data_IF_445676422526
#
_entry.id   IF_445676422526
#
_cell.length_a   1.000
_cell.length_b   1.000
_cell.length_c   1.000
_cell.angle_alpha   90.00
_cell.angle_beta   90.00
_cell.angle_gamma   90.00
#
_symmetry.space_group_name_H-M   'P 1'
#
loop_
_entity.id
_entity.type
_entity.pdbx_description
1 polymer ?
#
# COMPACT_ATOMS: atom_id res chain seq x y z
N UNK A 1 -30.60 -4.64 4.90
CA UNK A 1 -29.58 -3.58 5.25
C UNK A 1 -28.22 -3.54 4.27
N UNK A 2 -27.47 -2.44 4.18
CA UNK A 2 -26.78 -2.37 2.93
C UNK A 2 -25.34 -3.20 3.63
N UNK A 3 -24.45 -4.25 3.06
CA UNK A 3 -23.49 -4.72 3.66
C UNK A 3 -22.73 -3.86 3.99
N UNK A 4 -21.73 -4.29 5.24
CA UNK A 4 -21.23 -3.17 5.60
C UNK A 4 -19.52 -3.79 4.83
N UNK A 5 -18.79 -2.55 4.04
CA UNK A 5 -17.33 -3.07 3.12
C UNK A 5 -16.16 -3.35 4.17
N UNK A 6 -15.80 -4.89 3.46
CA UNK A 6 -14.61 -5.29 3.69
C UNK A 6 -13.29 -5.15 3.02
N UNK A 7 -12.81 -4.08 4.48
CA UNK A 7 -11.01 -3.59 3.57
C UNK A 7 -9.99 -4.64 4.05
N UNK A 8 -9.51 -5.18 2.96
CA UNK A 8 -8.04 -6.37 3.25
C UNK A 8 -7.14 -5.37 3.32
N UNK A 9 -6.16 -5.59 3.89
CA UNK A 9 -4.77 -4.91 4.42
C UNK A 9 -3.51 -6.18 3.82
N UNK A 10 -3.12 -6.21 2.71
CA UNK A 10 -1.92 -7.17 2.82
C UNK A 10 -0.65 -6.77 2.74
N UNK A 11 0.04 -6.76 3.92
CA UNK A 11 1.38 -6.14 4.30
C UNK A 11 1.01 -5.20 5.81
N UNK A 12 0.31 -6.05 6.23
CA UNK A 12 -0.13 -5.04 7.64
C UNK A 12 0.80 -4.48 8.53
N UNK A 13 2.07 -5.65 8.35
CA UNK A 13 3.28 -5.27 9.43
C UNK A 13 3.82 -3.98 8.96
N UNK A 14 3.09 -2.99 8.02
CA UNK A 14 3.44 -1.80 7.61
C UNK A 14 2.91 -0.90 8.77
N UNK A 15 3.10 -1.08 10.34
CA UNK A 15 1.86 -0.79 11.31
C UNK A 15 1.62 0.97 11.04
N UNK A 16 2.86 1.75 10.77
CA UNK A 16 2.42 2.84 10.69
C UNK A 16 2.04 3.20 9.33
N UNK A 17 2.01 3.04 8.07
CA UNK A 17 1.07 2.95 7.01
C UNK A 17 -0.23 2.86 7.17
N UNK A 18 -0.48 1.23 7.64
CA UNK A 18 -1.81 0.36 7.85
C UNK A 18 -2.62 1.98 9.08
N UNK A 19 -1.46 1.76 9.86
CA UNK A 19 -2.23 2.96 11.07
C UNK A 19 -3.15 4.20 10.80
N UNK A 20 -2.62 4.68 9.21
CA UNK A 20 -3.01 5.90 8.50
C UNK A 20 -3.99 6.11 7.55
N UNK A 21 -3.77 4.94 6.94
CA UNK A 21 -4.95 4.02 6.03
C UNK A 21 -6.07 3.90 6.81
N UNK A 22 -6.29 3.17 7.87
CA UNK A 22 -7.20 2.62 8.79
C UNK A 22 -7.49 3.55 9.27
N UNK A 23 -7.05 4.95 9.82
CA UNK A 23 -7.30 6.31 10.67
C UNK A 23 -8.24 7.11 9.77
N UNK A 24 -7.75 7.11 8.34
CA UNK A 24 -8.39 8.01 7.81
C UNK A 24 -9.74 7.42 7.20
N UNK A 25 -9.79 5.93 7.24
CA UNK A 25 -11.24 4.87 6.62
C UNK A 25 -11.99 4.96 8.16
N UNK A 26 -11.49 5.15 9.26
CA UNK A 26 -12.65 4.80 10.26
C UNK A 26 -13.51 6.13 10.68
N UNK A 27 -12.64 7.32 10.16
CA UNK A 27 -13.02 8.68 10.09
C UNK A 27 -14.22 8.87 9.06
N UNK A 28 -14.56 8.26 8.06
CA UNK A 28 -15.53 8.26 6.86
C UNK A 28 -16.97 7.70 7.48
N UNK A 29 -17.83 8.37 7.57
CA UNK A 29 -18.83 7.88 8.24
C UNK A 29 -19.87 6.40 7.15
N UNK A 30 -19.19 6.44 6.21
CA UNK A 30 -19.62 5.34 5.19
C UNK A 30 -19.48 4.02 5.27
N UNK A 31 -17.72 4.41 6.21
CA UNK A 31 -16.54 3.28 6.52
C UNK A 31 -16.47 2.44 7.23
N UNK A 32 -17.32 3.34 8.42
CA UNK A 32 -16.96 3.51 9.96
C UNK A 32 -17.48 1.75 10.91
N UNK A 33 -18.28 1.32 10.20
CA UNK A 33 -18.49 -0.13 10.71
C UNK A 33 -17.99 -1.28 9.54
N UNK A 34 -17.03 -0.80 8.78
CA UNK A 34 -16.34 -1.54 7.92
C UNK A 34 -15.67 -3.28 8.76
N UNK A 35 -15.74 -4.00 8.10
CA UNK A 35 -14.78 -5.48 8.79
C UNK A 35 -12.85 -4.60 7.86
N UNK A 36 -12.17 -4.59 9.02
CA UNK A 36 -10.80 -4.67 8.70
C UNK A 36 -9.86 -5.81 8.79
N UNK A 37 -9.26 -5.87 7.82
CA UNK A 37 -8.95 -7.81 7.70
C UNK A 37 -7.04 -7.77 7.47
N UNK A 38 -6.72 -7.72 8.55
CA UNK A 38 -5.18 -7.50 8.78
C UNK A 38 -4.07 -8.40 7.99
N UNK A 39 -3.76 -8.54 6.62
CA UNK A 39 -2.82 -9.66 6.79
C UNK A 39 -1.50 -9.73 6.68
N UNK A 40 -0.39 -10.62 7.15
CA UNK A 40 1.21 -10.51 7.16
C UNK A 40 1.53 -11.88 7.54
N UNK A 41 2.98 -12.41 7.04
CA UNK A 41 3.27 -12.75 7.20
C UNK A 41 3.90 -13.02 8.35
N UNK A 42 4.41 -12.31 9.17
CA UNK A 42 5.24 -12.43 10.13
C UNK A 42 3.99 -11.80 11.30
N UNK A 43 4.04 -13.07 12.10
CA UNK A 43 3.03 -13.16 12.91
C UNK A 43 3.13 -11.82 14.51
N UNK A 44 4.40 -11.49 14.52
CA UNK A 44 4.38 -10.54 15.51
C UNK A 44 4.43 -8.91 14.79
N UNK A 45 5.14 -8.80 13.76
CA UNK A 45 4.48 -7.41 13.05
C UNK A 45 2.91 -7.25 12.61
N UNK A 46 1.97 -8.97 12.44
CA UNK A 46 0.75 -8.78 12.63
C UNK A 46 0.22 -8.51 14.07
N UNK A 47 0.49 -8.81 15.23
CA UNK A 47 0.03 -8.85 16.21
C UNK A 47 0.15 -6.99 16.62
N UNK A 48 0.98 -6.74 16.28
CA UNK A 48 1.54 -5.28 16.62
C UNK A 48 0.40 -4.38 16.24
N UNK A 49 0.44 -4.44 14.51
CA UNK A 49 -0.97 -4.38 14.03
C UNK A 49 -2.27 -4.31 14.42
N UNK A 50 -2.50 -5.65 14.75
CA UNK A 50 -4.00 -5.98 15.44
C UNK A 50 -3.80 -4.91 16.85
N UNK A 51 -3.20 -4.85 17.93
CA UNK A 51 -3.58 -3.57 18.46
C UNK A 51 -3.37 -2.30 18.70
N UNK A 52 -2.74 -1.99 17.19
CA UNK A 52 -2.61 -0.72 17.00
C UNK A 52 -4.52 -0.44 16.42
N UNK A 53 -4.24 -1.36 15.10
CA UNK A 53 -5.81 -1.10 14.54
C UNK A 53 -6.98 -1.58 15.66
N UNK A 54 -6.86 -2.20 16.75
CA UNK A 54 -8.26 -2.03 17.63
C UNK A 54 -7.80 -0.94 18.90
N UNK A 55 -6.77 -0.22 19.15
CA UNK A 55 -6.73 0.66 19.97
C UNK A 55 -7.21 2.34 18.93
N UNK A 56 -6.85 2.14 17.72
CA UNK A 56 -7.94 3.35 16.71
C UNK A 56 -9.46 2.98 16.61
N UNK A 57 -10.00 2.18 16.61
CA UNK A 57 -10.93 1.25 16.61
C UNK A 57 -12.04 2.05 17.87
N UNK A 58 -11.47 1.69 19.31
CA UNK A 58 -11.79 1.81 20.09
C UNK A 58 -11.47 3.44 20.83
N UNK A 59 -10.66 4.22 20.30
CA UNK A 59 -10.44 5.54 20.63
C UNK A 59 -11.45 6.56 19.31
N UNK A 60 -11.65 6.04 18.67
CA UNK A 60 -12.78 6.88 17.61
C UNK A 60 -14.18 6.47 17.76
N UNK A 61 -14.29 5.43 18.67
CA UNK A 61 -15.77 5.11 19.35
C UNK A 61 -15.94 4.60 17.46
N UNK A 62 -15.92 3.77 16.64
CA UNK A 62 -15.95 2.94 15.31
C UNK A 62 -16.36 1.85 15.53
N UNK A 63 -17.61 1.21 14.91
CA UNK A 63 -18.13 -0.04 14.75
C UNK A 63 -17.39 -0.89 13.91
N UNK A 64 -16.19 -0.75 13.93
CA UNK A 64 -15.28 -1.80 12.72
C UNK A 64 -15.12 -2.55 13.73
N UNK A 65 -15.23 -3.51 12.77
CA UNK A 65 -14.28 -5.21 13.11
C UNK A 65 -12.80 -5.13 12.75
N UNK A 66 -12.23 -5.48 13.36
CA UNK A 66 -10.86 -6.01 12.96
C UNK A 66 -10.68 -7.32 12.92
N UNK A 67 -10.17 -8.08 11.60
CA UNK A 67 -9.43 -9.61 11.80
C UNK A 67 -8.51 -9.60 11.42
N UNK A 68 -7.47 -10.92 11.80
CA UNK A 68 -6.35 -10.86 11.37
C UNK A 68 -5.92 -12.38 10.78
N UNK A 69 -5.50 -12.48 9.90
CA UNK A 69 -5.56 -13.51 8.71
C UNK A 69 -3.84 -13.71 8.76
N UNK A 70 -3.25 -15.12 8.62
CA UNK A 70 -1.73 -15.30 7.63
C UNK A 70 -1.68 -16.11 7.04
N UNK A 71 -3.27 -16.54 6.46
CA UNK A 71 -3.37 -16.55 4.94
C UNK A 71 -4.13 -15.63 3.98
N UNK A 72 -3.67 -15.24 2.48
CA UNK A 72 -3.55 -14.63 1.62
C UNK A 72 -5.34 -14.49 1.09
N UNK A 73 -5.30 -15.38 0.92
CA UNK A 73 -6.62 -16.67 0.58
C UNK A 73 -7.88 -16.18 1.48
N UNK A 74 -7.63 -16.27 2.60
CA UNK A 74 -8.73 -16.18 4.18
C UNK A 74 -9.29 -14.51 4.12
N UNK A 75 -7.88 -13.81 4.00
CA UNK A 75 -8.33 -12.19 3.80
C UNK A 75 -8.96 -11.66 2.99
N UNK A 76 -8.84 -12.06 2.06
CA UNK A 76 -9.38 -11.63 0.73
C UNK A 76 -10.86 -12.30 0.44
N UNK A 77 -11.22 -13.20 1.45
CA UNK A 77 -12.63 -13.76 1.13
C UNK A 77 -13.49 -12.74 1.13
N UNK A 78 -14.65 -12.34 0.48
CA UNK A 78 -15.36 -11.00 0.42
C UNK A 78 -14.76 -9.77 0.91
N UNK A 79 -13.63 -9.40 0.35
CA UNK A 79 -13.07 -7.98 0.07
C UNK A 79 -13.80 -7.43 -0.85
N UNK A 80 -14.00 -5.77 -0.65
CA UNK A 80 -14.94 -5.20 -1.17
C UNK A 80 -13.49 -4.03 -1.87
N UNK A 81 -12.10 -3.97 -0.95
CA UNK A 81 -10.71 -3.18 -1.26
C UNK A 81 -9.84 -3.63 -0.63
N UNK A 82 -8.74 -3.90 -0.90
CA UNK A 82 -7.96 -4.60 -1.07
C UNK A 82 -6.48 -3.48 -1.35
N UNK A 83 -6.33 -3.55 -0.13
CA UNK A 83 -4.76 -2.52 0.01
C UNK A 83 -4.03 -2.92 0.32
N UNK A 84 -2.53 -2.93 -0.60
CA UNK A 84 -1.49 -3.57 -0.34
C UNK A 84 -0.06 -2.90 -0.03
N UNK A 85 0.60 -3.03 1.00
CA UNK A 85 1.75 -2.08 1.19
C UNK A 85 3.06 -3.25 2.14
N UNK A 86 3.26 -3.83 1.13
CA UNK A 86 4.33 -4.58 1.86
C UNK A 86 5.89 -4.57 1.03
N UNK A 87 7.15 -4.74 1.37
CA UNK A 87 8.36 -4.51 1.45
C UNK A 87 8.79 -6.09 1.01
N UNK A 88 8.58 -6.70 -0.35
CA UNK A 88 9.69 -8.60 -0.55
C UNK A 88 11.05 -7.89 -0.44
N UNK A 89 12.18 -8.89 0.87
CA UNK A 89 13.20 -9.09 1.00
C UNK A 89 12.90 -7.91 1.99
N UNK A 90 12.42 -7.32 2.80
CA UNK A 90 12.68 -6.35 3.67
C UNK A 90 13.79 -5.05 3.78
N UNK A 91 14.05 -4.69 4.68
CA UNK A 91 15.25 -3.45 4.68
C UNK A 91 16.44 -4.03 4.09
N UNK A 92 17.27 -4.95 4.99
CA UNK A 92 18.21 -6.08 4.54
C UNK A 92 17.00 -7.66 4.57
N UNK A 93 18.36 -8.38 3.78
CA UNK A 93 19.10 -8.36 2.79
C UNK A 93 18.81 -7.24 1.19
N UNK A 94 17.48 -6.59 0.97
CA UNK A 94 17.39 -6.56 -0.51
C UNK A 94 16.88 -5.02 -0.58
N UNK A 95 16.76 -4.01 0.45
CA UNK A 95 16.94 -2.61 -0.05
C UNK A 95 18.67 -2.31 0.39
N UNK A 96 18.92 -2.86 1.15
CA UNK A 96 20.84 -2.76 1.07
C UNK A 96 21.43 -3.55 -0.22
N UNK A 97 20.82 -4.54 -0.72
CA UNK A 97 21.43 -4.95 -2.06
C UNK A 97 21.38 -3.43 -3.08
N UNK A 98 19.98 -3.07 -2.97
CA UNK A 98 19.88 -2.48 -4.20
C UNK A 98 20.45 -1.05 -4.39
N UNK A 99 21.15 -0.99 -2.98
CA UNK A 99 21.96 0.38 -3.35
C UNK A 99 23.16 -0.38 -3.39
N UNK A 100 23.70 -1.25 -2.84
CA UNK A 100 25.39 -1.69 -2.56
C UNK A 100 25.63 -2.12 -3.80
N UNK A 101 24.73 -3.08 -4.99
CA UNK A 101 25.03 -3.49 -6.28
C UNK A 101 25.37 -2.68 -6.96
N UNK A 102 24.59 -1.41 -7.54
CA UNK A 102 24.84 -0.69 -8.38
C UNK A 102 25.87 0.40 -7.84
N UNK A 103 26.21 0.80 -6.69
CA UNK A 103 27.54 1.13 -5.78
C UNK A 103 28.93 0.82 -6.54
N UNK A 104 28.98 -0.54 -6.30
CA UNK A 104 30.27 -1.17 -7.05
C UNK A 104 30.49 -0.99 -8.33
N UNK A 105 29.42 -0.64 -9.04
CA UNK A 105 29.66 0.03 -10.56
C UNK A 105 29.80 1.32 -11.05
N UNK A 106 29.75 2.13 -9.67
CA UNK A 106 29.77 3.38 -9.79
C UNK A 106 28.42 4.16 -9.91
N UNK A 107 27.54 3.94 -9.75
CA UNK A 107 26.49 3.76 -9.39
C UNK A 107 26.07 4.47 -8.38
N UNK A 108 25.67 5.59 -7.77
CA UNK A 108 25.05 5.69 -6.28
C UNK A 108 23.79 6.58 -6.67
N UNK A 109 23.24 5.69 -5.95
CA UNK A 109 21.15 5.84 -6.03
C UNK A 109 20.93 6.81 -4.78
N UNK A 110 20.42 7.54 -4.86
CA UNK A 110 19.55 8.11 -3.90
C UNK A 110 18.02 7.68 -3.20
N UNK A 111 17.04 6.89 -4.17
CA UNK A 111 16.21 6.43 -4.05
C UNK A 111 16.08 4.81 -4.85
N UNK A 112 16.75 4.15 -4.69
CA UNK A 112 17.49 2.76 -4.99
C UNK A 112 15.88 1.73 -5.34
N UNK A 113 15.01 2.59 -3.93
CA UNK A 113 13.46 1.41 -4.02
C UNK A 113 12.38 1.13 -4.65
N UNK A 114 12.62 2.41 -5.91
CA UNK A 114 11.49 2.70 -6.51
C UNK A 114 11.95 3.10 -8.32
N UNK A 115 13.52 3.88 -8.43
CA UNK A 115 13.65 4.05 -9.80
C UNK A 115 15.30 3.46 -9.75
N UNK A 116 15.96 3.57 -11.21
CA UNK A 116 17.39 3.25 -11.50
C UNK A 116 17.12 1.41 -11.24
N UNK A 117 18.35 0.94 -11.63
CA UNK A 117 18.80 -0.23 -11.23
C UNK A 117 18.59 -0.41 -10.07
N UNK A 118 18.25 -0.34 -8.88
CA UNK A 118 17.52 -0.56 -7.41
C UNK A 118 16.20 -0.99 -8.05
N UNK A 119 15.71 0.17 -8.21
CA UNK A 119 14.05 0.20 -8.84
C UNK A 119 14.06 -0.99 -9.73
N UNK A 120 14.23 -1.18 -10.42
CA UNK A 120 14.44 -2.52 -11.59
C UNK A 120 14.63 -3.84 -10.71
N UNK A 121 15.71 -3.89 -10.05
CA UNK A 121 16.05 -4.98 -9.07
C UNK A 121 14.63 -5.69 -8.26
N UNK A 122 13.93 -4.17 -7.52
CA UNK A 122 12.52 -4.56 -6.27
C UNK A 122 11.37 -4.65 -7.26
N UNK A 123 11.75 -4.24 -8.17
CA UNK A 123 10.17 -4.67 -9.67
C UNK A 123 10.35 -6.05 -9.82
N UNK A 124 11.25 -6.81 -10.57
CA UNK A 124 11.84 -8.14 -10.79
C UNK A 124 11.14 -9.13 -8.88
N UNK A 125 11.73 -8.59 -8.18
CA UNK A 125 11.40 -9.39 -7.06
C UNK A 125 10.00 -9.23 -6.57
N UNK A 126 9.15 -7.99 -6.78
CA UNK A 126 8.22 -7.84 -6.25
C UNK A 126 6.95 -7.98 -7.26
N UNK A 127 6.77 -7.94 -8.15
CA UNK A 127 5.80 -7.99 -9.17
C UNK A 127 5.18 -9.58 -9.54
N UNK A 128 5.86 -10.79 -8.79
CA UNK A 128 5.60 -12.19 -9.04
C UNK A 128 4.58 -12.49 -7.65
N UNK A 129 4.82 -11.52 -6.94
CA UNK A 129 3.93 -11.21 -5.53
C UNK A 129 2.61 -10.65 -5.44
N UNK A 130 2.71 -9.73 -6.86
CA UNK A 130 0.96 -8.49 -6.72
C UNK A 130 0.62 -9.78 -7.77
N UNK A 131 1.16 -10.58 -8.58
CA UNK A 131 0.38 -11.50 -9.47
C UNK A 131 -0.32 -12.73 -8.53
N UNK A 132 0.10 -13.23 -8.04
CA UNK A 132 -0.18 -14.01 -6.54
C UNK A 132 -1.83 -13.43 -6.33
N UNK A 133 -1.65 -12.49 -5.74
CA UNK A 133 -2.51 -11.27 -5.16
C UNK A 133 -3.73 -11.36 -5.99
N UNK A 134 -3.37 -11.15 -7.39
CA UNK A 134 -4.48 -10.83 -8.53
C UNK A 134 -4.82 -12.05 -8.80
N UNK A 135 -4.34 -13.19 -9.06
CA UNK A 135 -4.88 -14.46 -9.01
C UNK A 135 -6.11 -15.11 -8.21
N UNK A 136 -5.87 -14.66 -6.80
CA UNK A 136 -6.63 -14.50 -6.03
C UNK A 136 -7.88 -13.83 -5.99
N UNK A 137 -7.59 -13.12 -5.96
CA UNK A 137 -8.28 -11.40 -5.63
C UNK A 137 -9.61 -12.07 -7.47
N UNK A 138 -8.90 -12.42 -8.66
CA UNK A 138 -9.65 -12.85 -9.23
C UNK A 138 -10.65 -14.21 -9.13
N UNK A 139 -10.32 -14.79 -8.26
CA UNK A 139 -11.13 -16.42 -7.96
C UNK A 139 -11.80 -15.54 -6.95
N UNK A 140 -11.69 -15.12 -6.09
CA UNK A 140 -12.06 -15.15 -4.72
C UNK A 140 -12.90 -13.67 -4.29
N UNK A 141 -12.62 -12.49 -5.01
CA UNK A 141 -13.54 -11.03 -4.86
C UNK A 141 -13.09 -10.29 -6.23
N UNK A 142 -13.44 -10.89 -7.05
CA UNK A 142 -12.98 -10.36 -8.72
C UNK A 142 -13.98 -9.33 -8.99
N UNK A 143 -14.89 -8.82 -7.95
CA UNK A 143 -15.04 -7.28 -7.88
C UNK A 143 -14.74 -6.13 -6.97
N UNK A 144 -13.35 -6.90 -6.03
CA UNK A 144 -12.81 -5.76 -5.34
C UNK A 144 -12.17 -4.79 -6.22
N UNK A 145 -11.71 -3.57 -5.37
CA UNK A 145 -10.50 -2.46 -5.84
C UNK A 145 -9.42 -2.62 -5.31
N UNK A 146 -8.31 -3.02 -6.04
CA UNK A 146 -6.89 -2.83 -5.78
C UNK A 146 -6.04 -1.75 -5.56
N UNK A 147 -6.15 -0.91 -4.16
CA UNK A 147 -5.38 0.03 -3.70
C UNK A 147 -3.89 -0.22 -3.53
N UNK A 148 -3.18 0.20 -4.62
CA UNK A 148 -1.80 -0.41 -5.04
C UNK A 148 -0.78 0.73 -3.82
N UNK A 149 -0.41 0.41 -2.92
CA UNK A 149 0.95 1.57 -2.70
C UNK A 149 2.22 0.60 -2.72
N UNK A 150 2.56 -0.21 -3.14
CA UNK A 150 3.89 -1.45 -3.40
C UNK A 150 5.05 -0.24 -4.36
N UNK A 151 6.02 0.01 -4.00
CA UNK A 151 6.92 0.76 -4.83
C UNK A 151 7.61 -0.81 -5.25
N UNK A 152 8.55 -0.43 -6.71
CA UNK A 152 7.77 0.36 -7.55
C UNK A 152 6.45 0.46 -8.33
N UNK A 153 6.30 1.50 -8.36
CA UNK A 153 4.25 1.64 -8.54
C UNK A 153 4.14 1.76 -10.18
N UNK A 154 4.83 2.16 -10.69
CA UNK A 154 5.15 2.32 -11.89
C UNK A 154 5.01 1.18 -12.99
N UNK A 155 6.09 0.17 -12.03
CA UNK A 155 6.64 -0.68 -13.01
C UNK A 155 5.34 -1.57 -12.68
N UNK A 156 5.05 -1.57 -11.13
CA UNK A 156 4.20 -2.72 -10.65
C UNK A 156 2.84 -2.63 -11.02
N UNK A 157 2.36 -1.67 -11.65
CA UNK A 157 1.11 -1.35 -11.87
C UNK A 157 0.77 -1.16 -13.26
N UNK A 158 1.81 -1.25 -13.82
CA UNK A 158 1.84 -1.25 -15.82
C UNK A 158 2.16 -2.97 -15.73
N UNK A 159 2.88 -3.66 -14.92
CA UNK A 159 2.89 -6.06 -15.07
C UNK A 159 1.55 -5.83 -14.65
N UNK A 160 0.68 -5.64 -14.31
CA UNK A 160 -0.47 -5.92 -13.45
C UNK A 160 -1.37 -5.96 -14.40
N UNK A 161 -1.65 -4.38 -14.98
CA UNK A 161 -1.93 -3.81 -16.53
C UNK A 161 -2.07 -5.03 -17.52
N UNK A 162 -0.48 -5.10 -17.82
CA UNK A 162 -0.56 -6.24 -19.06
C UNK A 162 -1.21 -7.27 -18.78
N UNK A 163 -0.78 -7.99 -17.60
CA UNK A 163 -1.26 -9.77 -17.71
C UNK A 163 -2.56 -9.74 -16.85
N UNK A 164 -2.98 -8.96 -16.24
CA UNK A 164 -4.26 -9.21 -15.24
C UNK A 164 -5.32 -7.83 -15.73
N UNK A 165 -5.83 -7.49 -17.40
CA UNK A 165 -6.27 -6.27 -17.39
C UNK A 165 -7.54 -5.89 -16.84
N UNK A 166 -8.22 -7.44 -16.30
CA UNK A 166 -9.95 -7.24 -15.89
C UNK A 166 -9.56 -6.65 -13.95
N UNK A 167 -8.29 -6.73 -13.34
CA UNK A 167 -8.28 -6.35 -12.08
C UNK A 167 -8.44 -4.62 -12.02
N UNK A 168 -9.47 -4.39 -11.41
CA UNK A 168 -9.58 -2.77 -10.99
C UNK A 168 -8.56 -2.72 -9.98
N UNK A 169 -7.37 -1.83 -10.55
CA UNK A 169 -6.33 -1.35 -9.95
C UNK A 169 -6.41 0.26 -9.84
N UNK A 170 -5.70 0.97 -8.91
CA UNK A 170 -5.26 2.36 -8.75
C UNK A 170 -4.17 2.55 -8.04
N UNK A 171 -2.98 2.78 -8.41
CA UNK A 171 -1.73 3.18 -7.46
C UNK A 171 -1.62 4.38 -7.22
N UNK A 172 -1.62 4.59 -6.06
CA UNK A 172 -1.55 5.62 -5.37
C UNK A 172 -0.34 6.28 -4.34
N UNK A 173 0.50 6.95 -4.92
CA UNK A 173 1.16 7.85 -4.46
C UNK A 173 1.31 9.19 -3.83
N UNK A 174 2.31 9.93 -2.88
CA UNK A 174 1.23 10.74 -2.32
C UNK A 174 3.15 11.91 -2.20
N UNK A 175 3.41 11.71 -3.62
CA UNK A 175 4.64 12.84 -3.83
C UNK A 175 4.66 13.62 -4.47
N UNK A 176 3.15 13.72 -4.94
CA UNK A 176 2.70 15.14 -5.69
C UNK A 176 1.96 16.14 -4.63
N UNK A 177 1.39 15.29 -3.59
CA UNK A 177 0.78 16.37 -2.47
C UNK A 177 1.95 17.14 -1.47
N UNK A 178 2.92 16.19 -1.68
CA UNK A 178 4.23 16.45 -0.62
C UNK A 178 4.91 17.57 -1.15
N UNK A 179 5.37 17.36 -2.19
CA UNK A 179 6.01 18.55 -3.05
C UNK A 179 5.91 19.54 -2.89
N UNK A 180 3.96 19.57 -3.38
CA UNK A 180 3.01 21.10 -3.44
C UNK A 180 3.06 21.36 -2.15
N UNK A 181 3.05 20.47 -0.60
CA UNK A 181 3.63 21.32 0.66
C UNK A 181 4.80 21.61 1.07
N UNK A 182 5.88 21.00 0.63
CA UNK A 182 7.01 21.63 0.72
C UNK A 182 7.21 23.07 -0.15
N UNK A 183 6.77 22.95 -1.45
CA UNK A 183 7.05 24.25 -1.77
C UNK A 183 6.02 25.56 -1.61
N UNK A 184 4.98 25.37 -0.69
CA UNK A 184 4.14 25.79 -0.01
C UNK A 184 4.99 26.99 1.15
N UNK A 185 5.80 25.74 1.93
CA UNK A 185 6.42 26.05 2.97
C UNK A 185 7.21 26.84 2.95
N UNK A 186 8.30 26.83 1.87
CA UNK A 186 9.62 27.03 1.55
C UNK A 186 9.22 28.70 0.95
N UNK A 187 8.31 28.69 0.12
CA UNK A 187 7.86 30.05 -0.08
C UNK A 187 7.33 31.19 0.66
N UNK A 188 6.97 30.56 2.22
CA UNK A 188 5.92 31.01 3.09
C UNK A 188 4.37 31.50 2.84
N UNK A 189 3.79 30.35 1.85
CA UNK A 189 2.37 30.35 1.12
C UNK A 189 1.50 29.61 1.76
N UNK A 190 0.22 30.34 2.28
CA UNK A 190 -0.56 29.20 2.58
C UNK A 190 -0.83 28.27 1.90
N UNK A 191 -0.98 26.87 2.30
CA UNK A 191 -1.10 25.68 0.90
C UNK A 191 -2.53 26.05 0.31
N UNK A 192 -3.66 26.37 0.76
CA UNK A 192 -4.99 26.54 0.59
C UNK A 192 -4.71 27.88 -0.70
N UNK A 193 -3.98 28.56 -0.62
CA UNK A 193 -3.76 29.37 -2.30
C UNK A 193 -3.30 28.78 -2.75
N UNK A 194 -2.34 27.88 -2.60
CA UNK A 194 -2.09 27.11 -4.10
C UNK A 194 -2.71 25.92 -4.88
N UNK A 195 -2.90 26.73 -5.87
CA UNK A 195 -3.52 25.79 -7.13
C UNK A 195 -2.72 25.03 -7.98
N UNK A 196 -2.60 23.97 -8.20
CA UNK A 196 -1.40 23.15 -9.25
C UNK A 196 -2.43 22.57 -10.27
N UNK A 197 -1.41 21.91 -11.00
CA UNK A 197 -1.65 20.72 -11.94
C UNK A 197 -0.48 19.74 -12.48
N UNK A 198 -0.51 18.36 -12.25
CA UNK A 198 0.14 17.61 -12.42
C UNK A 198 0.10 16.46 -12.99
N UNK A 199 0.89 16.06 -13.83
CA UNK A 199 1.01 14.76 -15.02
C UNK A 199 2.06 14.38 -14.95
N UNK A 200 1.89 13.12 -15.30
CA UNK A 200 3.36 12.01 -15.47
C UNK A 200 3.04 10.84 -15.16
N UNK A 201 4.70 10.05 -15.19
CA UNK A 201 4.23 8.70 -14.51
C UNK A 201 4.50 8.77 -12.81
N UNK A 202 4.55 7.80 -11.98
CA UNK A 202 5.04 7.69 -10.80
C UNK A 202 6.41 8.22 -10.54
N UNK A 203 6.46 8.85 -10.00
CA UNK A 203 8.09 9.58 -9.62
C UNK A 203 9.01 9.98 -10.64
#
# INVERSE_FOLDING_TARGET
MTRQPKITFIGAGSTVFMKNVIGDVLQRPSLSGATIALMDVNPQRLEESEIVAGKLVRTLGSAATIETHSSQRKALEGADFVVVAFQIGGYEPCTVTDFEVPKKYGLRQTIADTLGVGGIMRGLRTVPHLWKICEDMMAICPDAILLQYVNPMAINTWAIAEKYPFIKQVGLCHSVQGTAFELARDLEIPLEEIRYRAAGINH
#
